data_IF_535188969211
#
_entry.id   IF_535188969211
#
_cell.length_a   1.000
_cell.length_b   1.000
_cell.length_c   1.000
_cell.angle_alpha   90.00
_cell.angle_beta   90.00
_cell.angle_gamma   90.00
#
_symmetry.space_group_name_H-M   'P 1'
#
loop_
_entity.id
_entity.type
_entity.pdbx_description
1 polymer ?
#
# COMPACT_ATOMS: atom_id res chain seq x y z
N UNK A 1 -7.56 20.02 6.92
CA UNK A 1 -7.70 18.76 7.29
C UNK A 1 -9.06 18.49 6.21
N UNK A 2 -8.65 17.34 5.58
CA UNK A 2 -9.80 16.87 5.13
C UNK A 2 -11.13 16.07 5.96
N UNK A 3 -11.62 16.75 5.42
CA UNK A 3 -12.82 15.98 6.28
C UNK A 3 -13.47 14.33 5.99
N UNK A 4 -12.49 13.63 5.46
CA UNK A 4 -12.63 12.38 5.07
C UNK A 4 -12.94 11.62 6.00
N UNK A 5 -12.80 11.27 7.26
CA UNK A 5 -13.36 10.27 8.23
C UNK A 5 -14.83 10.72 8.83
N UNK A 6 -15.01 12.26 8.92
CA UNK A 6 -16.33 12.98 9.01
C UNK A 6 -17.42 12.32 7.70
N UNK A 7 -16.89 12.15 6.32
CA UNK A 7 -17.80 12.26 5.25
C UNK A 7 -18.13 10.36 5.84
N UNK A 8 -17.23 10.05 5.71
CA UNK A 8 -17.41 8.29 5.88
C UNK A 8 -18.09 8.11 7.04
N UNK A 9 -17.86 8.60 8.23
CA UNK A 9 -18.79 8.20 9.67
C UNK A 9 -20.83 8.89 8.67
N UNK A 10 -20.33 9.81 8.14
CA UNK A 10 -21.87 10.04 7.81
C UNK A 10 -22.39 9.81 6.49
N UNK A 11 -21.52 8.75 5.91
CA UNK A 11 -22.31 7.98 4.99
C UNK A 11 -22.45 7.05 5.88
N UNK A 12 -21.92 6.02 6.32
CA UNK A 12 -22.22 4.72 7.37
C UNK A 12 -23.10 5.01 8.35
N UNK A 13 -23.19 6.18 8.96
CA UNK A 13 -24.31 6.02 9.88
C UNK A 13 -24.68 7.54 10.96
N UNK A 14 -24.50 8.34 9.96
CA UNK A 14 -25.30 9.48 9.77
C UNK A 14 -26.66 9.96 9.83
N UNK A 15 -27.43 10.41 11.13
CA UNK A 15 -28.69 10.80 11.27
C UNK A 15 -29.70 11.20 9.99
N UNK A 16 -28.55 12.53 9.19
CA UNK A 16 -29.50 13.26 8.61
C UNK A 16 -30.06 14.80 8.95
N UNK A 17 -29.86 14.58 10.41
CA UNK A 17 -30.54 16.41 11.52
C UNK A 17 -29.39 17.32 10.62
N UNK A 18 -28.81 17.54 9.88
CA UNK A 18 -28.53 18.49 9.32
C UNK A 18 -28.32 18.82 8.07
N UNK A 19 -29.29 17.51 7.37
CA UNK A 19 -30.00 17.79 6.00
C UNK A 19 -30.88 18.41 5.67
N UNK A 20 -31.24 19.09 4.95
CA UNK A 20 -32.89 19.63 4.22
C UNK A 20 -33.65 18.21 4.42
N UNK A 21 -34.80 18.87 5.28
CA UNK A 21 -36.06 17.84 5.66
C UNK A 21 -35.44 16.32 6.21
N UNK A 22 -34.20 16.71 6.97
CA UNK A 22 -33.51 15.37 7.69
C UNK A 22 -33.70 13.81 6.78
N UNK A 23 -34.14 13.98 5.46
CA UNK A 23 -33.35 12.97 4.51
C UNK A 23 -32.56 12.19 3.79
N UNK A 24 -31.72 12.94 3.98
CA UNK A 24 -30.08 12.74 3.79
C UNK A 24 -29.30 11.86 5.10
N UNK A 25 -29.85 10.57 4.93
CA UNK A 25 -28.99 9.60 6.09
C UNK A 25 -27.91 8.65 5.95
N UNK A 26 -27.10 8.22 6.81
CA UNK A 26 -26.55 7.09 6.29
C UNK A 26 -27.19 5.51 6.42
N UNK A 27 -26.38 4.84 6.02
CA UNK A 27 -27.17 3.25 5.88
C UNK A 27 -27.36 2.89 7.09
N UNK A 28 -26.46 3.22 8.32
CA UNK A 28 -27.15 2.48 9.46
C UNK A 28 -27.35 3.82 10.60
N UNK A 29 -28.22 4.54 10.23
CA UNK A 29 -28.39 5.73 10.87
C UNK A 29 -28.84 5.66 12.19
N UNK A 30 -28.89 4.65 12.72
CA UNK A 30 -29.49 4.23 14.06
C UNK A 30 -28.35 3.66 15.29
N UNK A 31 -27.22 3.13 14.18
CA UNK A 31 -26.38 2.74 14.79
C UNK A 31 -25.51 3.62 16.06
N UNK A 32 -25.09 3.18 16.90
CA UNK A 32 -24.31 4.46 17.63
C UNK A 32 -22.98 3.84 17.11
N UNK A 33 -21.80 5.12 17.06
CA UNK A 33 -20.83 5.09 17.02
C UNK A 33 -19.51 4.98 17.66
N UNK A 34 -18.60 4.20 17.23
CA UNK A 34 -17.52 4.56 17.99
C UNK A 34 -16.38 4.69 17.14
N UNK A 35 -15.92 6.24 17.17
CA UNK A 35 -14.94 6.90 15.98
C UNK A 35 -13.35 6.61 16.96
N UNK A 36 -12.56 6.37 15.91
CA UNK A 36 -11.11 5.94 16.97
C UNK A 36 -10.32 7.28 15.79
N UNK A 37 -9.56 7.90 16.39
CA UNK A 37 -8.99 8.89 15.94
C UNK A 37 -7.13 8.72 15.76
N UNK A 38 -6.75 8.42 14.58
CA UNK A 38 -5.45 7.83 14.87
C UNK A 38 -4.26 8.97 14.19
N UNK A 39 -3.28 8.87 15.20
CA UNK A 39 -2.23 9.85 15.34
C UNK A 39 -1.26 9.77 14.25
N UNK A 40 -1.25 10.38 13.62
CA UNK A 40 -0.21 10.85 12.46
C UNK A 40 1.05 10.79 12.93
N UNK A 41 2.50 10.21 12.30
CA UNK A 41 3.44 9.81 12.73
C UNK A 41 4.00 10.80 11.63
N UNK A 42 4.84 12.31 12.26
CA UNK A 42 5.87 12.89 11.10
C UNK A 42 5.36 14.25 11.11
N UNK A 43 5.85 15.14 10.25
CA UNK A 43 5.62 16.89 9.75
C UNK A 43 4.35 16.97 8.55
N UNK A 44 3.72 17.67 9.24
CA UNK A 44 2.92 18.20 7.84
C UNK A 44 2.14 16.93 7.34
N UNK A 45 2.06 17.35 5.70
CA UNK A 45 1.19 16.07 5.02
C UNK A 45 2.23 14.90 4.60
N UNK A 46 3.27 15.20 4.84
CA UNK A 46 4.13 13.68 5.12
C UNK A 46 4.16 12.64 6.16
N UNK A 47 3.24 12.96 6.84
CA UNK A 47 2.71 11.60 8.17
C UNK A 47 2.06 10.84 7.82
N UNK A 48 2.75 10.31 7.89
CA UNK A 48 2.17 8.42 7.93
C UNK A 48 1.34 7.54 9.34
N UNK A 49 0.32 6.84 9.73
CA UNK A 49 -0.37 6.11 10.65
C UNK A 49 0.28 4.86 11.04
N UNK A 50 1.25 4.45 11.73
CA UNK A 50 1.70 3.61 11.79
C UNK A 50 0.51 2.00 12.08
N UNK A 51 0.84 1.02 11.41
CA UNK A 51 0.41 -0.20 11.36
C UNK A 51 0.20 -0.79 12.99
N UNK A 52 0.92 -0.26 13.82
CA UNK A 52 0.55 -0.85 15.36
C UNK A 52 -0.50 0.03 15.70
N UNK A 53 -0.82 1.36 15.64
CA UNK A 53 -2.19 2.14 16.31
C UNK A 53 -3.46 1.69 15.21
N UNK A 54 -3.23 1.03 14.02
CA UNK A 54 -4.61 0.71 13.93
C UNK A 54 -4.95 -0.53 14.49
N UNK A 55 -3.96 -1.40 14.31
CA UNK A 55 -4.07 -2.84 15.36
C UNK A 55 -4.52 -2.20 16.97
N UNK A 56 -4.33 -1.44 17.55
CA UNK A 56 -4.45 -0.97 19.00
C UNK A 56 -6.08 0.11 18.84
N UNK A 57 -6.41 0.61 17.62
CA UNK A 57 -7.40 0.95 17.27
C UNK A 57 -8.70 0.01 16.91
N UNK A 58 -8.28 -0.88 16.24
CA UNK A 58 -9.23 -2.19 16.40
C UNK A 58 -9.66 -3.15 17.45
N UNK A 59 -8.29 -3.12 17.99
CA UNK A 59 -8.43 -4.26 19.35
C UNK A 59 -9.55 -2.95 20.59
N UNK A 60 -8.91 -1.92 20.72
CA UNK A 60 -10.42 -0.99 21.56
C UNK A 60 -11.72 -0.95 21.52
N UNK A 61 -11.37 -0.81 19.50
CA UNK A 61 -13.43 -0.79 19.34
C UNK A 61 -14.04 -2.05 19.73
N UNK A 62 -13.24 -3.60 19.48
CA UNK A 62 -13.73 -5.24 19.90
C UNK A 62 -14.20 -4.67 20.99
N UNK A 63 -12.83 -4.68 22.13
CA UNK A 63 -13.09 -4.86 23.69
C UNK A 63 -14.58 -3.95 23.93
N UNK A 64 -14.80 -2.77 23.03
CA UNK A 64 -15.91 -1.88 23.70
C UNK A 64 -17.22 -2.57 23.23
N UNK A 65 -17.28 -3.35 22.09
CA UNK A 65 -18.30 -4.34 21.78
C UNK A 65 -18.57 -5.05 22.48
N UNK A 66 -17.17 -5.47 23.13
CA UNK A 66 -17.53 -6.77 24.22
C UNK A 66 -18.30 -6.30 25.81
N UNK A 67 -17.66 -5.41 25.78
CA UNK A 67 -17.97 -4.41 27.00
C UNK A 67 -19.70 -4.17 26.68
N UNK A 68 -20.20 -3.93 25.82
CA UNK A 68 -21.24 -3.47 25.96
C UNK A 68 -22.66 -4.22 25.29
N UNK A 69 -21.47 -5.71 25.19
CA UNK A 69 -22.78 -6.93 24.75
C UNK A 69 -23.42 -6.71 22.87
N UNK A 70 -22.67 -5.48 22.63
CA UNK A 70 -23.08 -5.41 21.23
C UNK A 70 -22.51 -5.99 20.02
N UNK A 71 -23.29 -6.44 18.78
CA UNK A 71 -22.42 -6.55 17.76
C UNK A 71 -21.83 -5.21 16.90
N UNK A 72 -20.10 -5.59 16.44
CA UNK A 72 -19.47 -4.37 15.93
C UNK A 72 -19.35 -4.98 14.28
N UNK A 73 -19.76 -3.41 13.61
CA UNK A 73 -19.16 -3.37 12.02
C UNK A 73 -18.05 -2.23 12.63
N UNK A 74 -16.64 -2.44 11.85
CA UNK A 74 -15.59 -1.97 11.67
C UNK A 74 -14.95 -1.28 10.80
N UNK A 75 -15.46 -0.97 10.10
CA UNK A 75 -14.85 -0.09 8.60
C UNK A 75 -13.57 0.96 8.51
N UNK A 76 -13.14 0.33 7.84
CA UNK A 76 -11.44 0.81 8.07
C UNK A 76 -11.44 1.18 6.42
N UNK A 77 -11.24 2.40 6.41
CA UNK A 77 -11.64 3.52 5.12
C UNK A 77 -9.90 3.69 5.25
N UNK A 78 -8.71 2.63 4.72
CA UNK A 78 -7.39 2.81 4.92
C UNK A 78 -6.46 1.44 4.19
N UNK A 79 -5.81 1.89 3.40
CA UNK A 79 -5.02 1.61 2.59
C UNK A 79 -3.46 1.93 2.62
N UNK A 80 -2.44 0.48 2.19
CA UNK A 80 -0.84 0.97 1.62
C UNK A 80 -0.80 -0.31 0.31
N UNK A 81 0.35 0.24 0.30
CA UNK A 81 1.43 -0.83 -1.09
C UNK A 81 2.24 -1.56 -0.30
N UNK A 82 2.41 -1.24 0.99
CA UNK A 82 3.57 -1.70 1.88
C UNK A 82 3.44 -3.26 2.17
N UNK A 83 3.24 -3.93 1.24
CA UNK A 83 3.33 -5.78 1.35
C UNK A 83 2.96 -6.25 0.08
N UNK A 84 3.41 -7.61 0.57
CA UNK A 84 3.15 -8.75 -0.78
C UNK A 84 1.63 -8.78 -1.46
N UNK A 85 0.81 -8.27 -1.06
CA UNK A 85 -0.73 -7.91 -1.32
C UNK A 85 -1.16 -9.68 -1.53
N UNK A 86 -0.82 -10.51 -0.95
CA UNK A 86 -1.51 -12.03 -0.75
C UNK A 86 -2.24 -12.38 0.60
N UNK A 87 -2.34 -11.11 1.18
CA UNK A 87 -3.26 -11.82 2.72
C UNK A 87 -1.81 -12.52 3.96
N UNK A 88 -0.81 -12.44 4.01
CA UNK A 88 0.21 -12.83 4.96
C UNK A 88 0.91 -11.97 5.52
N UNK A 89 1.20 -10.18 5.08
CA UNK A 89 1.36 -9.69 6.16
C UNK A 89 1.19 -9.72 7.56
N UNK A 90 1.95 -9.18 8.76
CA UNK A 90 1.25 -9.56 10.51
C UNK A 90 0.36 -8.64 10.20
N UNK A 91 0.28 -7.61 9.72
CA UNK A 91 -1.42 -6.50 9.51
C UNK A 91 -2.68 -7.77 9.27
N UNK A 92 -2.18 -8.33 8.04
CA UNK A 92 -3.32 -8.76 7.68
C UNK A 92 -4.02 -9.94 8.06
N UNK A 93 -3.10 -10.49 9.12
CA UNK A 93 -3.21 -11.94 9.62
C UNK A 93 -4.06 -11.44 11.31
N UNK A 94 -3.22 -10.73 11.66
CA UNK A 94 -4.16 -9.92 12.82
C UNK A 94 -5.49 -9.62 12.81
N UNK A 95 -6.01 -9.09 11.68
CA UNK A 95 -7.02 -8.53 11.43
C UNK A 95 -7.90 -9.80 10.88
N UNK A 96 -7.36 -11.41 10.34
CA UNK A 96 -8.28 -12.38 10.30
C UNK A 96 -8.63 -13.34 11.11
N UNK A 97 -7.23 -13.00 12.14
CA UNK A 97 -7.93 -13.79 13.36
C UNK A 97 -8.70 -13.00 14.51
N UNK A 98 -9.00 -11.43 14.71
CA UNK A 98 -9.74 -10.89 14.93
C UNK A 98 -11.00 -10.92 14.52
N UNK A 99 -11.15 -11.07 13.32
CA UNK A 99 -12.67 -11.54 12.74
C UNK A 99 -13.46 -12.18 13.14
N UNK A 100 -12.66 -13.17 13.52
CA UNK A 100 -13.80 -14.40 14.50
C UNK A 100 -13.66 -14.46 15.78
N UNK A 101 -13.47 -13.21 16.81
CA UNK A 101 -13.33 -13.25 18.15
C UNK A 101 -15.02 -12.72 18.47
N UNK A 102 -15.73 -12.49 18.50
CA UNK A 102 -16.96 -11.80 18.93
C UNK A 102 -17.35 -11.95 17.67
N UNK A 103 -18.86 -10.71 18.17
CA UNK A 103 -20.44 -10.66 16.75
C UNK A 103 -19.53 -9.46 16.04
N UNK A 104 -18.22 -9.43 15.21
CA UNK A 104 -18.04 -8.54 14.53
C UNK A 104 -17.87 -8.57 13.07
N UNK A 105 -17.69 -7.81 12.52
CA UNK A 105 -17.04 -7.84 10.80
C UNK A 105 -16.39 -6.52 10.62
N UNK A 106 -15.08 -6.76 9.77
CA UNK A 106 -14.32 -6.17 9.67
C UNK A 106 -14.43 -5.59 7.89
N UNK A 107 -14.95 -4.63 7.58
CA UNK A 107 -15.17 -4.14 6.10
C UNK A 107 -13.99 -2.78 6.25
N UNK A 108 -13.05 -2.98 4.73
CA UNK A 108 -12.24 -2.70 4.51
C UNK A 108 -12.41 -1.96 3.02
N UNK A 109 -11.67 -0.62 2.81
CA UNK A 109 -11.61 0.13 1.11
C UNK A 109 -10.65 -0.66 0.41
N UNK A 110 -11.13 -1.44 -0.99
CA UNK A 110 -10.22 -2.22 -1.68
C UNK A 110 -8.97 -0.83 -1.76
N UNK A 111 -9.28 0.08 -1.95
CA UNK A 111 -8.05 1.14 -2.23
C UNK A 111 -8.71 1.91 -3.81
N UNK A 112 -7.99 3.04 -3.73
CA UNK A 112 -7.97 3.59 -5.34
C UNK A 112 -6.76 3.55 -6.47
N UNK A 113 -6.05 2.33 -5.98
CA UNK A 113 -4.80 1.89 -7.30
C UNK A 113 -5.36 1.40 -8.51
N UNK A 114 -6.47 0.97 -9.35
CA UNK A 114 -7.04 0.48 -10.10
C UNK A 114 -5.95 1.25 -11.28
N UNK A 115 -6.02 2.54 -11.51
CA UNK A 115 -5.32 3.13 -13.02
C UNK A 115 -4.22 3.82 -12.07
N UNK A 116 -3.97 3.91 -10.98
CA UNK A 116 -3.03 4.88 -10.46
C UNK A 116 -1.28 4.58 -10.85
N UNK A 117 -1.21 3.77 -11.78
CA UNK A 117 0.17 3.36 -12.71
C UNK A 117 1.31 2.65 -11.41
N UNK A 118 0.91 2.26 -10.14
CA UNK A 118 1.59 2.25 -8.84
C UNK A 118 1.93 0.27 -8.63
N UNK A 119 1.11 -0.56 -9.43
CA UNK A 119 1.65 -1.75 -9.75
C UNK A 119 2.26 -2.13 -11.25
N UNK A 120 3.02 -3.18 -11.05
CA UNK A 120 3.64 -3.94 -12.51
C UNK A 120 4.12 -4.94 -11.90
N UNK A 121 3.45 -6.39 -12.81
CA UNK A 121 4.19 -7.71 -12.55
C UNK A 121 5.04 -8.04 -14.13
N UNK A 122 6.49 -8.66 -13.45
CA UNK A 122 7.46 -8.95 -14.34
C UNK A 122 7.23 -10.08 -14.30
N UNK A 123 7.64 -10.71 -15.22
CA UNK A 123 7.68 -12.38 -15.24
C UNK A 123 9.31 -12.55 -16.01
N UNK A 124 10.03 -13.07 -15.26
CA UNK A 124 11.54 -13.19 -15.39
C UNK A 124 11.88 -14.61 -15.66
N UNK A 125 12.31 -14.58 -16.90
CA UNK A 125 12.54 -15.69 -17.68
C UNK A 125 14.15 -16.54 -17.78
N UNK A 126 14.02 -17.63 -17.49
CA UNK A 126 15.72 -18.18 -18.14
C UNK A 126 16.47 -17.92 -18.73
N UNK A 127 16.27 -16.98 -20.42
CA UNK A 127 17.08 -16.92 -21.29
C UNK A 127 17.48 -15.88 -21.74
N UNK A 128 16.18 -14.49 -21.33
CA UNK A 128 16.25 -13.25 -21.78
C UNK A 128 16.32 -12.41 -19.99
N UNK A 129 17.08 -11.17 -19.81
CA UNK A 129 17.21 -10.24 -19.13
C UNK A 129 15.46 -9.64 -19.60
N UNK A 130 14.95 -9.26 -18.41
CA UNK A 130 13.75 -8.51 -18.11
C UNK A 130 14.14 -7.14 -17.73
N UNK A 131 13.37 -5.92 -18.25
CA UNK A 131 13.31 -4.43 -17.90
C UNK A 131 11.58 -4.26 -17.59
N UNK A 132 12.14 -3.43 -16.41
CA UNK A 132 10.67 -2.49 -15.80
C UNK A 132 10.92 -1.01 -15.55
N UNK A 133 10.24 -0.18 -16.08
CA UNK A 133 11.05 1.41 -16.83
C UNK A 133 9.67 1.54 -15.58
N UNK A 134 9.90 3.01 -14.53
CA UNK A 134 9.01 3.99 -14.06
C UNK A 134 9.45 5.18 -13.83
N UNK A 135 8.66 6.36 -14.18
CA UNK A 135 9.02 7.60 -13.84
C UNK A 135 8.79 8.61 -12.32
N UNK A 136 9.38 8.69 -12.28
CA UNK A 136 9.29 9.65 -10.98
C UNK A 136 9.32 10.82 -11.45
N UNK A 137 8.19 12.02 -10.98
CA UNK A 137 7.62 13.01 -11.09
C UNK A 137 8.84 13.94 -10.74
N UNK A 138 8.53 15.50 -10.95
CA UNK A 138 9.02 16.49 -10.27
C UNK A 138 8.41 16.61 -8.82
N UNK A 139 9.24 17.04 -7.90
CA UNK A 139 9.15 17.41 -6.80
C UNK A 139 8.17 16.13 -5.37
N UNK A 140 8.68 15.11 -6.02
CA UNK A 140 8.57 13.54 -5.19
C UNK A 140 10.15 13.89 -3.94
N UNK A 141 9.33 13.96 -2.42
CA UNK A 141 10.66 14.32 -1.31
C UNK A 141 11.31 12.98 -1.28
N UNK A 142 10.41 12.00 -1.21
CA UNK A 142 10.87 10.89 -0.31
C UNK A 142 9.98 9.59 -1.04
N UNK A 143 10.26 8.28 -1.61
CA UNK A 143 9.35 7.51 -2.26
C UNK A 143 9.82 6.57 -1.94
N UNK A 144 9.08 5.52 -2.52
CA UNK A 144 9.88 3.69 -1.31
C UNK A 144 8.84 3.17 -2.91
N UNK A 145 10.32 2.04 -3.46
CA UNK A 145 9.97 0.80 -4.49
C UNK A 145 9.37 -0.28 -3.41
N UNK A 146 8.62 -1.20 -3.67
CA UNK A 146 8.75 -2.36 -3.28
C UNK A 146 8.79 -4.10 -3.73
N UNK A 147 9.67 -4.50 -3.94
CA UNK A 147 9.72 -5.17 -5.04
C UNK A 147 9.55 -6.86 -3.97
N UNK A 148 8.96 -7.59 -4.53
CA UNK A 148 8.31 -8.89 -3.84
C UNK A 148 8.81 -10.09 -5.32
N UNK A 149 9.54 -11.36 -4.58
CA UNK A 149 9.87 -12.43 -5.15
C UNK A 149 9.88 -13.35 -5.07
N UNK A 150 9.81 -14.77 -4.98
CA UNK A 150 10.12 -15.88 -4.61
C UNK A 150 11.80 -15.57 -3.89
N UNK A 151 11.82 -16.06 -3.09
CA UNK A 151 13.37 -16.40 -3.01
C UNK A 151 13.94 -17.28 -3.44
N UNK A 152 13.26 -18.63 -3.76
CA UNK A 152 13.99 -19.67 -4.81
C UNK A 152 14.29 -19.25 -6.09
N UNK A 153 14.00 -18.47 -6.37
CA UNK A 153 14.37 -17.97 -8.19
C UNK A 153 15.51 -16.31 -7.85
N UNK A 154 16.96 -17.64 -8.58
CA UNK A 154 18.17 -16.85 -8.30
C UNK A 154 17.92 -16.06 -9.88
N UNK A 155 18.35 -14.25 -9.29
CA UNK A 155 18.48 -13.75 -10.30
C UNK A 155 19.02 -12.30 -9.60
N UNK A 156 20.31 -11.68 -10.07
CA UNK A 156 20.26 -10.04 -9.79
C UNK A 156 19.67 -8.79 -10.55
N UNK A 157 19.48 -8.35 -9.40
CA UNK A 157 18.27 -7.07 -9.50
C UNK A 157 19.59 -5.64 -9.76
N UNK A 158 19.37 -4.93 -10.52
CA UNK A 158 19.82 -4.00 -10.51
C UNK A 158 18.44 -2.60 -11.21
N UNK A 159 18.95 -1.33 -10.42
CA UNK A 159 18.58 -0.17 -10.86
C UNK A 159 19.26 0.52 -11.25
N UNK A 160 19.07 1.71 -12.27
CA UNK A 160 19.47 1.95 -13.19
C UNK A 160 18.79 3.62 -13.20
N UNK A 161 19.73 4.18 -12.80
CA UNK A 161 19.01 5.95 -12.64
C UNK A 161 19.15 6.52 -14.03
N UNK A 162 18.59 8.11 -14.29
CA UNK A 162 18.54 8.54 -14.37
C UNK A 162 19.71 9.35 -15.23
N UNK A 163 20.97 9.05 -14.37
CA UNK A 163 22.16 9.91 -14.75
C UNK A 163 23.10 8.99 -15.48
N UNK A 164 22.41 7.61 -15.14
CA UNK A 164 23.54 6.83 -16.49
C UNK A 164 23.85 5.81 -15.02
N UNK A 165 23.94 6.01 -13.89
CA UNK A 165 24.64 4.60 -12.94
C UNK A 165 23.64 3.38 -12.72
N UNK A 166 24.32 2.00 -12.57
CA UNK A 166 23.37 1.00 -12.67
C UNK A 166 23.88 0.58 -10.99
N UNK A 167 23.32 0.12 -10.33
CA UNK A 167 23.40 -0.38 -9.53
C UNK A 167 22.94 -1.55 -8.36
N UNK A 168 24.05 -2.44 -8.39
CA UNK A 168 22.99 -3.94 -7.58
C UNK A 168 22.39 -3.75 -6.63
N UNK A 169 21.10 -3.49 -6.42
CA UNK A 169 19.97 -3.58 -5.26
C UNK A 169 19.48 -4.98 -4.62
N UNK A 170 20.07 -5.93 -5.09
CA UNK A 170 20.17 -7.28 -3.89
C UNK A 170 20.67 -7.50 -2.80
N UNK A 171 21.56 -6.41 -2.87
CA UNK A 171 22.22 -6.20 -1.38
C UNK A 171 21.66 -5.03 -0.29
N UNK A 172 22.36 -4.91 0.39
CA UNK A 172 21.94 -3.64 1.20
C UNK A 172 22.67 -2.83 0.64
N UNK A 173 22.29 -2.03 0.18
CA UNK A 173 23.29 -0.33 -0.38
C UNK A 173 22.88 0.95 0.21
N UNK A 174 23.34 1.49 0.28
CA UNK A 174 23.66 2.80 0.58
C UNK A 174 24.36 3.78 -0.09
N UNK A 175 23.89 4.72 -0.93
CA UNK A 175 24.45 5.85 -1.81
C UNK A 175 23.84 7.03 -1.41
N UNK A 176 24.62 8.07 -0.76
CA UNK A 176 24.23 9.43 -0.96
C UNK A 176 25.37 10.05 -1.75
N UNK A 177 24.89 10.54 -2.74
CA UNK A 177 25.36 11.30 -3.87
C UNK A 177 25.00 12.72 -3.89
N UNK A 178 25.26 13.58 -4.70
CA UNK A 178 24.87 15.40 -5.38
C UNK A 178 23.23 15.01 -5.83
N UNK A 179 23.41 13.91 -6.89
CA UNK A 179 21.88 13.86 -7.01
C UNK A 179 20.96 12.55 -6.46
N UNK A 180 21.68 11.26 -6.22
CA UNK A 180 20.95 10.34 -5.94
C UNK A 180 21.00 10.13 -4.57
N UNK A 181 20.06 9.71 -3.35
CA UNK A 181 20.80 9.68 -2.31
C UNK A 181 19.29 8.09 -2.22
N UNK A 182 19.91 6.69 -2.30
CA UNK A 182 19.25 5.70 -2.47
C UNK A 182 20.01 4.67 -1.23
N UNK A 183 18.73 4.17 -0.73
CA UNK A 183 18.67 3.07 0.35
C UNK A 183 18.00 1.58 -0.10
N UNK A 184 19.05 0.73 -0.15
CA UNK A 184 18.10 -0.58 -0.27
C UNK A 184 18.24 -1.57 0.52
N UNK A 185 17.46 -2.63 0.91
CA UNK A 185 17.27 -3.16 2.34
C UNK A 185 16.66 -4.69 1.47
N UNK A 186 17.44 -5.68 1.91
CA UNK A 186 16.64 -7.06 1.62
C UNK A 186 16.03 -7.63 2.58
N UNK A 187 14.92 -8.35 2.77
CA UNK A 187 14.00 -8.58 3.99
C UNK A 187 13.81 -10.16 3.17
N UNK A 188 14.73 -11.26 4.40
CA UNK A 188 14.21 -12.57 3.92
C UNK A 188 12.74 -13.15 4.18
N UNK A 189 13.04 -13.88 3.97
CA UNK A 189 11.53 -14.45 4.06
C UNK A 189 10.97 -15.20 5.19
N UNK A 190 9.70 -14.66 5.86
CA UNK A 190 9.49 -15.37 7.23
C UNK A 190 8.11 -16.58 7.27
N UNK A 191 7.96 -17.06 7.95
CA UNK A 191 7.44 -18.34 8.09
C UNK A 191 5.68 -18.09 7.81
N UNK A 192 5.19 -16.71 7.71
CA UNK A 192 3.77 -16.41 7.20
C UNK A 192 4.24 -15.92 5.81
N UNK A 193 4.93 -15.49 5.26
CA UNK A 193 5.27 -15.21 3.95
C UNK A 193 6.43 -16.15 3.15
N UNK A 194 6.43 -16.57 2.49
CA UNK A 194 7.25 -17.31 1.56
C UNK A 194 8.43 -16.48 0.28
N UNK A 195 8.31 -15.22 -0.14
CA UNK A 195 8.31 -14.21 -0.33
C UNK A 195 9.68 -13.40 -0.02
N UNK A 196 10.26 -12.93 -0.80
CA UNK A 196 11.36 -11.84 -0.33
C UNK A 196 11.23 -10.65 -0.81
N UNK A 197 11.29 -9.67 0.28
CA UNK A 197 11.30 -8.53 0.00
C UNK A 197 12.68 -7.65 -0.33
N UNK A 198 12.89 -6.56 -1.31
CA UNK A 198 13.57 -5.71 -1.43
C UNK A 198 13.06 -4.20 -1.54
N UNK A 199 13.43 -3.54 -0.60
CA UNK A 199 12.72 -2.51 -0.63
C UNK A 199 13.65 -1.44 -1.15
N UNK A 200 13.61 -0.11 -2.04
CA UNK A 200 14.07 0.73 -2.04
C UNK A 200 13.96 2.00 -1.84
N UNK A 201 14.72 2.64 -1.09
CA UNK A 201 13.98 4.11 -0.61
C UNK A 201 14.78 5.44 -1.33
N UNK A 202 14.12 5.97 -1.85
CA UNK A 202 14.74 7.25 -2.77
C UNK A 202 14.15 8.48 -2.23
N UNK A 203 15.65 9.30 -2.04
CA UNK A 203 15.45 10.60 -1.06
C UNK A 203 16.54 11.70 -2.30
N UNK A 204 16.09 12.81 -1.64
CA UNK A 204 16.84 14.54 -2.49
C UNK A 204 18.21 13.44 -2.31
N UNK A 205 18.95 13.93 -3.43
CA UNK A 205 20.63 13.95 -3.37
C UNK A 205 21.17 14.84 -2.50
N UNK A 206 22.54 15.23 -2.13
CA UNK A 206 22.90 16.61 -1.35
C UNK A 206 22.65 17.70 -1.90
N UNK A 207 22.52 18.01 -3.02
CA UNK A 207 21.99 19.25 -4.08
C UNK A 207 20.64 19.44 -4.51
N UNK A 208 19.99 18.49 -4.03
CA UNK A 208 18.54 18.47 -4.43
C UNK A 208 17.72 18.88 -3.14
N UNK A 209 16.60 19.49 -3.59
CA UNK A 209 15.23 19.41 -2.85
C UNK A 209 14.51 18.34 -3.06
N UNK A 210 14.65 17.90 -3.90
CA UNK A 210 13.79 16.73 -4.56
C UNK A 210 14.67 15.04 -5.38
N UNK A 211 13.40 13.67 -4.86
CA UNK A 211 14.19 13.22 -5.67
C UNK A 211 14.76 13.15 -6.85
N UNK A 212 15.56 12.79 -7.71
CA UNK A 212 16.06 13.02 -8.93
C UNK A 212 14.99 12.36 -10.19
N UNK A 213 14.18 13.59 -10.67
CA UNK A 213 13.20 13.20 -11.35
C UNK A 213 13.25 12.49 -12.75
N UNK A 214 12.85 11.89 -13.27
CA UNK A 214 13.02 11.10 -15.16
C UNK A 214 12.97 9.69 -15.06
N UNK A 215 13.63 9.09 -15.81
CA UNK A 215 12.76 7.35 -16.01
C UNK A 215 14.17 6.85 -15.61
N UNK A 216 13.56 6.00 -14.87
CA UNK A 216 14.29 4.91 -13.74
C UNK A 216 13.89 3.32 -14.48
N UNK A 217 14.55 2.59 -13.88
CA UNK A 217 14.65 1.34 -14.59
C UNK A 217 14.77 0.07 -13.69
N UNK A 218 13.96 -1.09 -13.56
CA UNK A 218 14.75 -2.59 -13.12
C UNK A 218 14.69 -3.01 -13.73
N UNK A 219 16.10 -3.94 -13.77
CA UNK A 219 16.66 -4.74 -14.86
C UNK A 219 16.77 -6.26 -14.37
N UNK A 220 16.26 -7.49 -14.56
CA UNK A 220 16.97 -8.73 -13.84
C UNK A 220 18.01 -9.67 -14.68
N UNK A 221 18.53 -9.67 -13.94
CA UNK A 221 19.57 -10.99 -14.79
C UNK A 221 19.79 -11.93 -14.22
N UNK A 222 19.35 -12.81 -14.84
CA UNK A 222 19.14 -14.90 -14.62
C UNK A 222 20.61 -14.98 -14.02
N UNK A 223 21.28 -15.32 -12.63
CA UNK A 223 22.29 -15.79 -12.23
C UNK A 223 22.45 -16.83 -11.92
N UNK A 224 20.96 -17.70 -11.77
CA UNK A 224 20.98 -19.58 -11.31
C UNK A 224 19.71 -19.94 -11.16
N UNK A 225 18.71 -20.76 -10.92
CA UNK A 225 17.87 -21.10 -11.01
C UNK A 225 16.13 -20.55 -10.84
N UNK A 226 15.70 -20.20 -11.90
CA UNK A 226 14.16 -19.53 -12.24
C UNK A 226 13.49 -20.80 -11.69
N UNK A 227 12.50 -21.21 -11.06
CA UNK A 227 11.26 -21.28 -10.63
C UNK A 227 9.89 -20.96 -10.94
N UNK A 228 9.58 -19.54 -10.25
CA UNK A 228 8.63 -18.98 -10.44
C UNK A 228 8.59 -17.76 -11.32
N UNK A 229 9.44 -17.30 -11.37
CA UNK A 229 10.20 -16.44 -12.22
C UNK A 229 9.28 -14.50 -11.89
N UNK A 230 8.10 -14.86 -11.06
CA UNK A 230 7.23 -13.75 -11.20
C UNK A 230 7.77 -12.67 -9.78
N UNK A 231 7.61 -11.73 -10.40
CA UNK A 231 8.15 -10.24 -10.07
C UNK A 231 6.73 -9.18 -9.54
N UNK A 232 6.47 -8.93 -8.47
CA UNK A 232 5.44 -7.96 -8.38
C UNK A 232 6.24 -7.02 -7.65
N UNK A 233 5.96 -5.57 -8.28
CA UNK A 233 6.15 -4.38 -7.72
C UNK A 233 5.56 -3.00 -7.49
N UNK A 234 5.37 -2.37 -6.39
CA UNK A 234 4.75 -1.30 -5.87
C UNK A 234 5.41 -0.21 -5.85
N UNK A 235 4.89 0.92 -5.91
CA UNK A 235 5.05 2.11 -6.03
C UNK A 235 4.13 2.64 -4.40
N UNK A 236 4.55 3.58 -3.47
CA UNK A 236 3.18 3.98 -2.60
C UNK A 236 1.80 4.48 -3.33
N UNK A 237 0.98 4.60 -2.58
CA UNK A 237 -0.37 4.63 -2.92
C UNK A 237 -0.33 6.24 -3.46
N UNK A 238 -1.66 6.22 -4.40
CA UNK A 238 -1.88 7.98 -5.27
C UNK A 238 -1.63 9.19 -4.21
N UNK A 239 -2.58 9.05 -2.59
CA UNK A 239 -2.24 9.64 -1.96
C UNK A 239 -1.21 10.10 -1.34
N UNK A 240 0.13 9.48 -1.32
CA UNK A 240 1.18 9.37 -1.03
C UNK A 240 2.78 9.81 -2.21
N UNK A 241 2.31 9.91 -3.34
CA UNK A 241 3.12 10.28 -4.20
C UNK A 241 2.22 11.10 -5.82
N UNK A 242 2.76 11.90 -6.15
CA UNK A 242 2.64 12.50 -7.79
C UNK A 242 1.81 11.94 -8.17
N UNK A 243 0.48 12.15 -9.26
CA UNK A 243 0.35 11.75 -10.41
C UNK A 243 1.17 11.32 -11.77
N UNK A 244 2.12 11.86 -11.81
CA UNK A 244 3.56 11.64 -13.00
C UNK A 244 4.35 10.65 -12.09
N UNK A 245 4.52 10.31 -11.42
CA UNK A 245 5.13 9.21 -10.62
C UNK A 245 4.22 8.02 -11.19
N UNK A 246 4.86 6.82 -11.29
CA UNK A 246 4.55 5.67 -11.64
C UNK A 246 4.91 4.74 -12.62
N UNK A 247 4.56 3.72 -13.02
CA UNK A 247 5.18 2.22 -13.92
C UNK A 247 4.96 2.98 -15.51
N UNK A 248 5.52 3.07 -16.29
CA UNK A 248 5.60 2.93 -17.57
C UNK A 248 4.34 2.07 -18.38
N UNK A 249 4.40 0.90 -17.46
CA UNK A 249 3.72 -0.04 -18.42
C UNK A 249 3.33 -0.85 -17.19
N UNK A 250 1.99 -0.33 -16.36
CA UNK A 250 1.62 -0.84 -15.33
C UNK A 250 0.55 -2.36 -15.83
N UNK A 251 0.02 -3.04 -14.73
CA UNK A 251 -0.74 -4.13 -14.36
C UNK A 251 -1.75 -3.07 -13.56
N UNK A 252 -2.98 -3.77 -13.70
CA UNK A 252 -3.96 -3.15 -13.36
C UNK A 252 -4.24 -4.38 -12.16
N UNK A 253 -3.84 -5.59 -12.45
CA UNK A 253 -3.99 -6.41 -12.03
C UNK A 253 -2.97 -6.34 -10.32
N UNK A 254 -3.67 -7.13 -9.21
CA UNK A 254 -3.45 -6.81 -7.87
C UNK A 254 -3.16 -5.31 -7.22
N UNK A 255 -4.22 -4.58 -7.30
CA UNK A 255 -3.83 -3.57 -6.93
C UNK A 255 -4.77 -3.06 -5.97
N UNK A 256 -5.80 -4.06 -5.21
CA UNK A 256 -6.43 -3.84 -4.00
C UNK A 256 -5.10 -3.48 -2.54
N UNK A 257 -5.51 -2.59 -2.16
CA UNK A 257 -4.45 -1.94 -0.86
C UNK A 257 -4.40 -3.04 0.61
N UNK A 258 -3.33 -2.84 1.01
CA UNK A 258 -3.29 -3.80 1.97
C UNK A 258 -4.21 -2.80 3.36
N UNK A 259 -4.76 -3.45 4.06
CA UNK A 259 -4.82 -5.02 4.61
C UNK A 259 -6.34 -5.18 3.69
N UNK A 260 -6.81 -4.71 2.74
CA UNK A 260 -8.10 -5.17 1.63
C UNK A 260 -7.95 -6.55 0.84
N UNK A 261 -6.60 -7.10 1.63
CA UNK A 261 -6.16 -8.42 0.80
C UNK A 261 -6.22 -9.06 2.39
N UNK A 262 -6.68 -9.41 2.74
CA UNK A 262 -6.71 -10.03 4.07
C UNK A 262 -8.24 -11.11 4.47
N UNK A 263 -7.44 -12.44 4.48
CA UNK A 263 -8.39 -13.82 4.78
C UNK A 263 -9.59 -12.96 5.80
N UNK A 264 -10.93 -13.59 5.46
CA UNK A 264 -12.10 -13.10 6.35
C UNK A 264 -12.63 -11.75 6.37
N UNK A 265 -12.31 -10.93 5.66
CA UNK A 265 -12.71 -9.24 5.55
C UNK A 265 -13.57 -9.62 4.79
N UNK A 266 -14.50 -8.29 4.64
CA UNK A 266 -15.41 -7.81 3.59
C UNK A 266 -14.47 -6.51 2.82
N UNK A 267 -13.85 -7.01 1.41
CA UNK A 267 -13.26 -6.20 0.64
C UNK A 267 -14.09 -5.18 -0.20
N UNK A 268 -14.00 -3.91 -0.12
CA UNK A 268 -15.22 -2.89 -1.10
C UNK A 268 -14.76 -2.24 -1.58
N UNK A 269 -14.59 -2.46 -3.12
CA UNK A 269 -14.44 -1.86 -4.23
C UNK A 269 -15.87 -0.57 -4.56
N UNK A 270 -14.83 0.75 -5.19
CA UNK A 270 -15.92 1.84 -5.50
C UNK A 270 -15.63 1.70 -7.14
N UNK A 271 -17.02 1.89 -7.53
CA UNK A 271 -17.72 1.33 -9.09
C UNK A 271 -17.63 3.21 -9.35
N UNK A 272 -17.68 3.65 -10.61
CA UNK A 272 -18.10 4.61 -11.08
C UNK A 272 -19.32 4.21 -12.13
N UNK A 273 -20.89 5.27 -11.14
CA UNK A 273 -22.02 4.49 -11.88
C UNK A 273 -21.85 5.54 -13.56
N UNK A 274 -21.05 6.38 -13.75
CA UNK A 274 -21.55 7.74 -14.82
C UNK A 274 -20.68 6.75 -15.83
N UNK A 275 -19.66 6.10 -15.81
CA UNK A 275 -18.52 5.18 -17.37
C UNK A 275 -18.95 4.02 -17.14
N UNK A 276 -19.74 2.84 -15.94
CA UNK A 276 -19.56 1.48 -16.31
C UNK A 276 -18.39 0.86 -16.24
N UNK A 277 -17.44 1.93 -15.66
CA UNK A 277 -15.92 1.38 -15.43
C UNK A 277 -15.92 0.79 -13.76
N UNK A 278 -15.65 -0.79 -13.60
CA UNK A 278 -15.20 -1.09 -12.74
C UNK A 278 -13.85 -1.13 -12.13
#
# INVERSE_FOLDING_TARGET
>A
MGGHGTAVASIAAGDGTDSRGNIIRGSAYQAELIVVELKRVGDGNTGYTRTIDIMEGIDYTLRKAIELQKPIVINLSYGTNEGAHDGNTLFENYIADINGIWKNMIVIAAGNEGESRHHVRTIVKSVENSRTEFAIGENERDMRLFIWKYFQDEFEIFLNTPSGKRINILESVSINSERENIDSVMVMPTPYNGKQLIEVQFRAGKNLNYVLPGIWSIEFEVSGKIKCGVVDMWLPTIEAIGLSTGFLRPSSDTTATIPATAFKVLSVGAYNQTTESV
#
